data_IF_333852839197
#
_entry.id   IF_333852839197
#
_cell.length_a   1.000
_cell.length_b   1.000
_cell.length_c   1.000
_cell.angle_alpha   90.00
_cell.angle_beta   90.00
_cell.angle_gamma   90.00
#
_symmetry.space_group_name_H-M   'P 1'
#
loop_
_entity.id
_entity.type
_entity.pdbx_description
1 polymer ?
#
# COMPACT_ATOMS: atom_id res chain seq x y z
N UNK A 1 -8.92 23.26 -16.66
CA UNK A 1 -8.87 22.82 -15.16
C UNK A 1 -9.59 21.43 -15.15
N UNK A 2 -8.30 20.42 -15.32
CA UNK A 2 -8.79 19.06 -15.77
C UNK A 2 -8.95 18.23 -13.99
N UNK A 3 -10.08 18.03 -13.53
CA UNK A 3 -10.33 17.57 -12.23
C UNK A 3 -10.48 15.88 -12.35
N UNK A 4 -10.32 15.74 -13.77
CA UNK A 4 -11.07 14.43 -14.10
C UNK A 4 -9.67 13.08 -14.28
N UNK A 5 -8.26 13.50 -14.15
CA UNK A 5 -7.79 12.63 -13.92
C UNK A 5 -6.79 12.33 -12.79
N UNK A 6 -7.59 12.71 -11.76
CA UNK A 6 -6.86 12.48 -10.50
C UNK A 6 -7.96 11.42 -9.29
N UNK A 7 -8.99 10.71 -9.94
CA UNK A 7 -10.31 9.98 -9.47
C UNK A 7 -10.34 8.59 -9.64
N UNK A 8 -9.82 8.12 -11.20
CA UNK A 8 -9.76 6.68 -10.93
C UNK A 8 -8.72 5.77 -9.79
N UNK A 9 -7.32 6.55 -10.34
CA UNK A 9 -6.08 5.60 -9.76
C UNK A 9 -6.12 6.09 -8.39
N UNK A 10 -6.14 7.03 -7.81
CA UNK A 10 -6.82 7.07 -6.11
C UNK A 10 -7.66 6.79 -5.74
N UNK A 11 -8.98 6.49 -6.34
CA UNK A 11 -10.07 5.36 -6.08
C UNK A 11 -9.58 3.68 -5.82
N UNK A 12 -9.77 3.44 -6.91
CA UNK A 12 -8.51 2.09 -6.82
C UNK A 12 -7.47 1.39 -5.74
N UNK A 13 -6.37 2.89 -5.55
CA UNK A 13 -5.64 2.35 -4.55
C UNK A 13 -6.41 2.50 -2.74
N UNK A 14 -7.57 3.40 -3.02
CA UNK A 14 -8.04 3.56 -1.85
C UNK A 14 -8.32 2.01 -1.32
N UNK A 15 -9.26 1.41 -2.75
CA UNK A 15 -9.98 0.46 -2.42
C UNK A 15 -9.20 -0.61 -1.99
N UNK A 16 -8.09 -1.03 -2.87
CA UNK A 16 -7.01 -1.83 -2.50
C UNK A 16 -6.49 -1.64 -1.26
N UNK A 17 -6.43 0.19 -0.01
CA UNK A 17 -5.91 -0.12 1.01
C UNK A 17 -7.01 -0.71 1.95
N UNK A 18 -8.06 -0.33 1.43
CA UNK A 18 -9.62 -0.87 2.44
C UNK A 18 -9.45 -2.46 2.42
N UNK A 19 -9.05 -2.78 1.33
CA UNK A 19 -9.44 -4.28 1.24
C UNK A 19 -8.11 -5.44 2.04
N UNK A 20 -7.34 -4.95 1.64
CA UNK A 20 -5.65 -5.52 2.13
C UNK A 20 -5.06 -4.99 3.57
N UNK A 21 -5.91 -3.88 4.05
CA UNK A 21 -5.10 -3.69 5.55
C UNK A 21 -6.46 -3.42 6.32
N UNK A 22 -6.83 -4.40 6.87
CA UNK A 22 -8.36 -4.20 7.48
C UNK A 22 -7.87 -3.70 8.79
N UNK A 23 -8.54 -2.67 9.77
CA UNK A 23 -8.23 -1.90 10.47
C UNK A 23 -8.16 -2.34 12.02
N UNK A 24 -8.46 -3.63 12.02
CA UNK A 24 -7.90 -4.81 13.30
C UNK A 24 -6.87 -5.03 13.65
N UNK A 25 -6.01 -4.62 12.53
CA UNK A 25 -5.05 -5.06 12.44
C UNK A 25 -3.81 -3.69 12.76
N UNK A 26 -2.71 -3.56 14.05
CA UNK A 26 -1.80 -2.94 13.88
C UNK A 26 -0.93 -2.46 13.23
N UNK A 27 -1.70 -2.25 11.82
CA UNK A 27 -0.64 -1.44 10.85
C UNK A 27 -1.35 -0.21 10.38
N UNK A 28 -0.80 0.69 10.07
CA UNK A 28 -1.44 1.86 9.22
C UNK A 28 -1.05 2.50 8.19
N UNK A 29 -1.24 2.25 6.34
CA UNK A 29 -0.76 2.71 5.65
C UNK A 29 -1.13 4.13 5.51
N UNK A 30 0.29 4.84 5.19
CA UNK A 30 0.69 6.19 5.61
C UNK A 30 0.79 6.48 4.36
N UNK A 31 1.18 5.68 3.07
CA UNK A 31 1.72 6.52 1.84
C UNK A 31 1.33 5.52 0.87
N UNK A 32 0.72 5.61 -0.49
CA UNK A 32 0.56 4.93 -1.53
C UNK A 32 1.24 5.54 -2.81
N UNK A 33 0.91 4.97 -3.84
CA UNK A 33 1.57 5.55 -5.14
C UNK A 33 1.85 4.53 -6.50
N UNK A 34 2.30 4.67 -7.34
CA UNK A 34 2.33 3.89 -8.71
C UNK A 34 3.71 3.71 -8.41
N UNK A 35 3.92 2.54 -9.12
CA UNK A 35 5.34 1.92 -9.42
C UNK A 35 5.79 0.97 -10.35
N UNK A 36 6.53 0.71 -11.04
CA UNK A 36 7.19 -0.87 -11.72
C UNK A 36 8.07 -1.73 -10.96
N UNK A 37 7.58 -2.67 -10.67
CA UNK A 37 8.23 -3.48 -10.22
C UNK A 37 8.80 -4.68 -10.46
N UNK A 38 9.98 -5.21 -10.80
CA UNK A 38 10.22 -6.30 -12.08
C UNK A 38 9.81 -6.34 -13.15
N UNK A 39 9.44 -5.12 -13.41
CA UNK A 39 8.95 -5.03 -15.05
C UNK A 39 7.14 -4.78 -15.22
N UNK A 40 6.69 -4.92 -13.74
CA UNK A 40 5.08 -5.03 -13.66
C UNK A 40 4.49 -3.62 -13.22
N UNK A 41 3.73 -3.31 -13.73
CA UNK A 41 2.91 -2.17 -13.22
C UNK A 41 2.26 -2.73 -11.52
N UNK A 42 2.31 -1.39 -10.88
CA UNK A 42 2.37 -2.41 -9.35
C UNK A 42 2.25 -0.87 -8.26
N UNK A 43 1.03 -1.19 -7.36
CA UNK A 43 0.33 -0.35 -6.52
C UNK A 43 1.94 -0.50 -5.39
N UNK A 44 2.54 0.36 -5.09
CA UNK A 44 3.06 0.33 -4.00
C UNK A 44 2.63 1.25 -2.44
N UNK A 45 2.72 0.38 -1.45
CA UNK A 45 2.05 0.83 -0.07
C UNK A 45 3.14 0.84 0.92
N UNK A 46 3.33 1.91 1.62
CA UNK A 46 4.13 2.24 2.76
C UNK A 46 3.11 1.81 3.87
N UNK A 47 3.11 0.56 4.79
CA UNK A 47 2.49 1.07 6.32
C UNK A 47 3.49 1.36 7.54
N UNK A 48 3.37 2.06 8.58
CA UNK A 48 3.49 1.92 9.42
C UNK A 48 3.35 0.70 10.79
N UNK A 49 4.03 -0.11 11.42
CA UNK A 49 3.57 -1.26 11.93
C UNK A 49 4.41 -1.16 13.34
N UNK A 50 3.86 -2.50 14.12
CA UNK A 50 4.42 -2.38 15.34
C UNK A 50 4.34 -3.22 16.12
N UNK A 51 4.84 -4.22 17.28
CA UNK A 51 4.29 -5.42 18.20
C UNK A 51 2.98 -4.95 18.48
N UNK A 52 2.01 -6.27 19.10
CA UNK A 52 1.17 -5.75 20.03
C UNK A 52 1.84 -5.30 21.29
N UNK A 53 1.26 -3.97 21.49
CA UNK A 53 1.14 -3.26 22.77
C UNK A 53 2.39 -2.79 22.45
N UNK A 54 3.23 -2.65 21.39
CA UNK A 54 3.93 -1.44 21.14
C UNK A 54 3.97 -0.47 20.65
N UNK A 55 5.11 0.55 20.01
CA UNK A 55 4.78 1.74 19.18
C UNK A 55 5.34 1.45 18.00
N UNK A 56 4.38 2.06 16.98
CA UNK A 56 4.84 2.01 15.43
C UNK A 56 6.19 2.34 15.01
N UNK A 57 7.37 1.78 15.24
CA UNK A 57 8.39 1.76 14.98
C UNK A 57 8.76 1.29 13.89
N UNK A 58 8.48 0.37 12.74
CA UNK A 58 8.50 -0.07 11.70
C UNK A 58 8.04 -0.29 10.83
N UNK A 59 8.51 0.27 9.58
CA UNK A 59 7.80 0.68 8.27
C UNK A 59 8.23 -1.32 7.46
N UNK A 60 6.60 -1.13 6.50
CA UNK A 60 6.94 -2.30 5.93
C UNK A 60 6.12 -1.34 4.41
N UNK A 61 7.01 -2.08 3.61
CA UNK A 61 6.63 -1.94 2.39
C UNK A 61 6.35 -2.83 1.36
N UNK A 62 5.06 -2.91 0.42
CA UNK A 62 4.22 -3.76 -0.18
C UNK A 62 4.45 -3.25 -1.67
N UNK A 63 4.43 -4.04 -2.76
CA UNK A 63 4.39 -3.99 -3.93
C UNK A 63 3.15 -4.92 -4.30
N UNK A 64 2.08 -4.31 -4.84
CA UNK A 64 1.37 -5.33 -5.51
C UNK A 64 1.10 -5.53 -7.05
N UNK A 65 0.55 -6.50 -7.71
CA UNK A 65 0.30 -6.45 -9.14
C UNK A 65 -0.71 -5.38 -9.15
N UNK A 66 -0.76 -4.46 -10.17
CA UNK A 66 -2.27 -3.66 -10.62
C UNK A 66 -3.13 -4.39 -10.89
N UNK A 67 -2.85 -5.00 -11.69
CA UNK A 67 -4.01 -5.95 -12.27
C UNK A 67 -4.61 -7.40 -11.70
N UNK A 68 -3.82 -8.10 -10.73
CA UNK A 68 -4.05 -9.05 -10.21
C UNK A 68 -4.72 -8.69 -8.81
N UNK A 69 -3.93 -7.98 -8.07
CA UNK A 69 -4.32 -6.93 -6.55
C UNK A 69 -2.74 -8.07 -5.93
N UNK A 70 -2.54 -9.41 -6.83
CA UNK A 70 -1.50 -9.68 -5.46
C UNK A 70 -0.40 -9.16 -5.08
N UNK A 71 0.16 -9.78 -3.87
CA UNK A 71 1.54 -9.31 -3.68
C UNK A 71 2.82 -10.36 -4.39
N UNK A 72 2.98 -8.62 -5.40
CA UNK A 72 4.38 -9.13 -5.81
C UNK A 72 5.42 -9.47 -4.54
N UNK A 73 5.80 -8.17 -3.44
CA UNK A 73 6.69 -8.35 -2.91
C UNK A 73 6.46 -7.39 -1.63
N UNK A 74 7.45 -7.85 -0.57
CA UNK A 74 6.94 -7.40 0.59
C UNK A 74 8.07 -7.25 1.56
N UNK A 75 9.06 -5.59 1.98
CA UNK A 75 9.87 -6.11 2.97
C UNK A 75 9.48 -4.60 3.93
N UNK A 76 10.60 -5.08 4.78
CA UNK A 76 10.51 -4.63 6.39
C UNK A 76 12.06 -3.54 6.29
N UNK A 77 11.91 -2.64 6.42
CA UNK A 77 12.74 -1.52 7.04
C UNK A 77 12.65 -1.50 8.55
N UNK A 78 13.39 -1.75 9.20
CA UNK A 78 14.25 -1.41 10.60
C UNK A 78 14.32 0.42 10.43
#
# INVERSE_FOLDING_TARGET
MSLRKQGDDESELANLITEQFPADTRAVPFWGGKGVVDGRDAWIIAEAWGLKNGTLDKVRLWAFDRDSRDVITSTVSD
#
